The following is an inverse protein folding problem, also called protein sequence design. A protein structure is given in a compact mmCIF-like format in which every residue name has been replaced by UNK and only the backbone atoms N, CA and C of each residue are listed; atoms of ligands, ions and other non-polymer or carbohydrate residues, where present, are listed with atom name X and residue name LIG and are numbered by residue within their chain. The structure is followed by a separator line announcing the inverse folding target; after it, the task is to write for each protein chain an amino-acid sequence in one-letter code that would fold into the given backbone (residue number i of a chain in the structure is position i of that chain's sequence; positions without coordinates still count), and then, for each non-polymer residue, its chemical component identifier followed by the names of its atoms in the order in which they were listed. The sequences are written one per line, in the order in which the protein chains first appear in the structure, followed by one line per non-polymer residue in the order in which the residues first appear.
data_IF_099417083067
#
_entry.id   IF_099417083067
#
_cell.length_a   1.000
_cell.length_b   1.000
_cell.length_c   1.000
_cell.angle_alpha   90.00
_cell.angle_beta   90.00
_cell.angle_gamma   90.00
#
_symmetry.space_group_name_H-M   'P 1'
#
loop_
_entity.id
_entity.type
_entity.pdbx_description
1 polymer ?
#
# COMPACT_ATOMS: atom_id res chain seq x y z
N UNK A 1 -28.17 45.40 -49.91
CA UNK A 1 -27.01 44.66 -49.41
C UNK A 1 -27.38 43.65 -47.94
N UNK A 2 -27.48 42.52 -47.72
CA UNK A 2 -28.23 41.40 -47.36
C UNK A 2 -27.43 41.12 -45.65
N UNK A 3 -28.82 40.74 -45.10
CA UNK A 3 -28.02 40.11 -43.94
C UNK A 3 -27.98 38.37 -44.43
N UNK A 4 -26.69 37.94 -43.72
CA UNK A 4 -26.76 36.90 -43.72
C UNK A 4 -26.67 36.06 -42.29
N UNK A 5 -27.47 35.08 -41.95
CA UNK A 5 -27.48 34.23 -40.60
C UNK A 5 -26.55 33.21 -41.08
N UNK A 6 -25.66 32.75 -39.87
CA UNK A 6 -24.85 31.67 -39.59
C UNK A 6 -25.07 31.17 -38.98
N UNK A 7 -26.41 29.51 -39.12
CA UNK A 7 -26.63 28.20 -38.88
C UNK A 7 -25.14 27.88 -38.00
N UNK A 8 -25.51 27.88 -36.71
CA UNK A 8 -24.09 26.94 -36.02
C UNK A 8 -25.13 25.74 -35.95
N UNK A 9 -24.44 24.28 -36.39
CA UNK A 9 -25.06 23.35 -36.21
C UNK A 9 -23.89 23.05 -35.19
N UNK A 10 -24.80 22.53 -34.16
CA UNK A 10 -24.27 21.71 -32.85
C UNK A 10 -24.18 20.31 -33.41
N UNK A 11 -23.43 19.56 -33.34
CA UNK A 11 -23.39 18.05 -33.67
C UNK A 11 -22.96 17.65 -32.53
N UNK A 12 -23.87 16.96 -31.31
CA UNK A 12 -23.90 16.39 -30.32
C UNK A 12 -23.79 14.91 -30.63
N UNK A 13 -22.33 14.68 -30.80
CA UNK A 13 -21.82 13.51 -30.62
C UNK A 13 -22.50 12.89 -29.13
N UNK A 14 -23.54 11.77 -29.60
CA UNK A 14 -23.94 10.87 -28.50
C UNK A 14 -22.76 9.96 -27.77
N UNK A 15 -22.37 10.48 -27.07
CA UNK A 15 -21.45 9.34 -26.64
C UNK A 15 -22.26 8.36 -26.08
N UNK A 16 -22.14 6.96 -26.80
CA UNK A 16 -22.36 5.92 -26.76
C UNK A 16 -22.38 5.29 -24.72
N UNK A 17 -22.91 5.42 -24.09
CA UNK A 17 -22.83 5.16 -22.33
C UNK A 17 -23.06 3.31 -22.82
N UNK A 18 -21.91 2.38 -23.31
CA UNK A 18 -21.49 1.59 -22.69
C UNK A 18 -22.42 1.33 -21.10
N UNK A 19 -23.10 0.69 -21.19
CA UNK A 19 -24.30 0.42 -19.77
C UNK A 19 -22.94 -0.51 -19.25
N UNK A 20 -22.22 -0.75 -18.31
CA UNK A 20 -21.22 -1.40 -17.49
C UNK A 20 -21.99 -1.36 -16.62
N UNK A 21 -22.85 -2.36 -16.35
CA UNK A 21 -23.31 -2.92 -15.31
C UNK A 21 -22.26 -3.65 -14.41
N UNK A 22 -22.19 -2.16 -13.32
CA UNK A 22 -21.13 -2.42 -12.00
C UNK A 22 -21.31 -3.93 -11.35
N UNK A 23 -20.43 -4.36 -11.08
CA UNK A 23 -20.54 -5.70 -10.19
C UNK A 23 -21.06 -5.20 -8.42
N UNK A 24 -21.73 -6.33 -8.60
CA UNK A 24 -22.76 -6.27 -6.76
C UNK A 24 -21.60 -5.53 -6.34
N UNK A 25 -21.33 -4.77 -4.89
CA UNK A 25 -20.68 -4.68 -3.96
C UNK A 25 -21.24 -5.17 -2.90
N UNK A 26 -20.01 -5.68 -2.20
CA UNK A 26 -19.94 -6.69 -1.10
C UNK A 26 -20.63 -6.38 0.33
N UNK A 27 -21.85 -6.22 0.70
CA UNK A 27 -21.85 -5.25 1.62
C UNK A 27 -22.00 -5.77 3.10
N UNK A 28 -21.31 -7.02 3.30
CA UNK A 28 -20.78 -7.09 4.46
C UNK A 28 -19.23 -6.95 4.45
N UNK A 29 -18.24 -6.79 5.75
CA UNK A 29 -17.43 -6.25 6.06
C UNK A 29 -16.69 -7.71 6.71
N UNK A 30 -15.40 -8.28 6.64
CA UNK A 30 -14.53 -9.50 6.60
C UNK A 30 -15.49 -10.82 6.03
N UNK A 31 -16.14 -10.51 4.57
CA UNK A 31 -16.26 -11.72 4.04
C UNK A 31 -15.23 -12.44 3.52
N UNK A 32 -14.62 -13.48 3.82
CA UNK A 32 -13.35 -14.25 3.80
C UNK A 32 -13.66 -15.32 2.32
N UNK A 33 -15.04 -15.28 2.14
CA UNK A 33 -15.59 -16.19 0.78
C UNK A 33 -15.55 -15.10 0.07
N UNK A 34 -14.89 -14.85 -1.29
CA UNK A 34 -15.04 -13.82 -2.34
C UNK A 34 -16.19 -14.65 -3.22
N UNK A 35 -17.77 -14.00 -3.28
CA UNK A 35 -18.46 -14.23 -4.00
C UNK A 35 -18.27 -14.30 -5.27
N UNK A 36 -18.47 -14.86 -6.55
CA UNK A 36 -18.04 -14.49 -7.60
C UNK A 36 -18.93 -13.67 -8.83
N UNK A 37 -19.88 -13.43 -8.02
CA UNK A 37 -20.66 -12.16 -8.49
C UNK A 37 -20.15 -11.11 -7.98
N UNK A 38 -19.26 -10.76 -7.48
CA UNK A 38 -18.64 -9.55 -6.57
C UNK A 38 -17.36 -9.22 -7.87
N UNK A 39 -16.61 -10.14 -8.73
CA UNK A 39 -15.50 -10.19 -9.05
C UNK A 39 -15.76 -9.33 -10.92
N UNK A 40 -15.07 -8.18 -10.65
CA UNK A 40 -15.63 -6.91 -11.35
C UNK A 40 -15.29 -7.51 -12.72
N UNK A 41 -15.38 -6.96 -14.13
CA UNK A 41 -15.85 -8.14 -15.51
C UNK A 41 -14.88 -7.82 -16.37
N UNK A 42 -13.74 -6.46 -15.85
CA UNK A 42 -12.56 -6.47 -16.44
C UNK A 42 -11.06 -7.09 -16.07
N UNK A 43 -11.55 -7.13 -14.44
CA UNK A 43 -10.55 -8.51 -14.24
C UNK A 43 -10.63 -10.17 -14.65
N UNK A 44 -11.61 -10.22 -15.00
CA UNK A 44 -11.78 -11.58 -15.34
C UNK A 44 -11.14 -11.60 -16.47
N UNK A 45 -10.61 -10.42 -17.80
CA UNK A 45 -9.81 -10.91 -19.04
C UNK A 45 -8.29 -10.60 -18.78
N UNK A 46 -7.48 -11.22 -19.54
CA UNK A 46 -6.11 -11.25 -19.21
C UNK A 46 -5.47 -10.08 -20.13
N UNK A 47 -6.24 -9.29 -20.66
CA UNK A 47 -6.15 -7.86 -21.09
C UNK A 47 -5.43 -6.48 -19.80
N UNK A 48 -6.52 -6.91 -19.21
CA UNK A 48 -6.66 -5.72 -17.76
C UNK A 48 -5.48 -6.13 -17.26
N UNK A 49 -5.07 -7.63 -16.41
CA UNK A 49 -3.38 -7.13 -15.81
C UNK A 49 -2.53 -7.26 -16.65
N UNK A 50 -2.34 -7.31 -17.94
CA UNK A 50 -1.25 -6.99 -18.98
C UNK A 50 -0.97 -5.08 -18.89
N UNK A 51 -2.34 -4.88 -19.29
CA UNK A 51 -2.61 -2.99 -19.02
C UNK A 51 -1.72 -2.25 -17.59
N UNK A 52 -2.48 -3.28 -16.55
CA UNK A 52 -2.00 -2.83 -15.57
C UNK A 52 -0.35 -2.72 -15.01
N UNK A 53 0.02 -4.05 -15.31
CA UNK A 53 1.65 -4.48 -15.33
C UNK A 53 2.43 -3.62 -16.01
N UNK A 54 2.36 -3.65 -17.83
CA UNK A 54 2.41 -2.26 -18.31
C UNK A 54 2.47 -0.81 -18.09
N UNK A 55 1.77 -0.49 -17.18
CA UNK A 55 1.03 0.73 -16.69
C UNK A 55 2.04 1.01 -15.11
N UNK A 56 2.43 -0.24 -14.67
CA UNK A 56 3.75 -0.08 -13.29
C UNK A 56 4.81 -0.46 -13.97
N UNK A 57 5.48 -1.07 -14.85
CA UNK A 57 6.95 -1.24 -15.29
C UNK A 57 6.99 0.27 -15.77
N UNK A 58 6.40 0.78 -16.91
CA UNK A 58 6.36 2.45 -17.40
C UNK A 58 6.48 3.07 -16.18
N UNK A 59 5.80 3.15 -15.16
CA UNK A 59 5.90 4.15 -13.99
C UNK A 59 7.06 3.75 -13.06
N UNK A 60 7.59 2.94 -13.36
CA UNK A 60 8.78 2.26 -11.90
C UNK A 60 9.96 2.71 -12.88
N UNK A 61 10.07 2.66 -14.36
CA UNK A 61 11.40 3.15 -15.17
C UNK A 61 11.13 4.56 -15.66
N UNK A 62 10.05 5.50 -15.13
CA UNK A 62 9.80 6.59 -15.03
C UNK A 62 10.64 7.70 -13.53
N UNK A 63 10.28 6.39 -12.28
CA UNK A 63 10.61 6.61 -11.52
C UNK A 63 12.55 7.14 -11.16
N UNK A 64 13.29 8.76 -10.88
CA UNK A 64 14.22 8.86 -10.71
C UNK A 64 14.53 8.99 -9.00
N UNK A 65 15.96 8.79 -8.99
CA UNK A 65 16.28 8.66 -7.06
C UNK A 65 16.23 10.17 -6.56
N UNK A 66 15.77 10.40 -5.89
CA UNK A 66 15.92 11.32 -5.26
C UNK A 66 17.54 11.54 -4.29
N UNK A 67 18.49 12.22 -4.77
CA UNK A 67 20.08 12.03 -4.57
C UNK A 67 20.25 13.35 -3.45
N UNK A 68 19.18 14.24 -3.38
CA UNK A 68 19.74 15.04 -1.83
C UNK A 68 19.62 15.13 -0.52
N UNK A 69 20.11 15.73 0.20
CA UNK A 69 20.32 15.86 1.44
C UNK A 69 19.25 15.93 2.10
N UNK A 70 18.46 14.97 2.86
CA UNK A 70 17.22 15.22 3.52
C UNK A 70 17.07 16.06 4.77
N UNK A 71 16.23 17.41 4.81
CA UNK A 71 16.36 18.12 5.62
C UNK A 71 15.83 17.36 7.21
N UNK A 72 15.03 17.05 6.92
CA UNK A 72 14.11 16.30 7.63
C UNK A 72 13.88 15.09 7.85
N UNK A 73 13.78 14.13 8.72
CA UNK A 73 13.44 12.24 8.73
C UNK A 73 12.62 12.28 9.66
N UNK A 74 11.35 12.00 9.34
CA UNK A 74 10.24 11.13 9.96
C UNK A 74 10.14 9.55 9.82
N UNK A 75 10.40 9.07 11.34
CA UNK A 75 9.91 7.50 11.30
C UNK A 75 8.72 6.83 11.81
N UNK A 76 7.78 6.25 10.89
CA UNK A 76 6.72 5.31 11.14
C UNK A 76 6.90 4.19 11.81
N UNK A 77 6.41 3.89 13.08
CA UNK A 77 6.77 2.86 14.10
C UNK A 77 5.37 1.98 13.72
N UNK A 78 5.20 0.79 13.34
CA UNK A 78 3.85 -0.14 13.31
C UNK A 78 4.61 -1.31 14.39
N UNK A 79 4.34 -1.02 15.65
CA UNK A 79 4.73 -1.77 16.63
C UNK A 79 3.85 -3.09 16.98
N UNK A 80 4.47 -4.52 16.29
CA UNK A 80 3.93 -5.75 15.99
C UNK A 80 3.48 -5.62 14.91
N UNK A 81 3.51 -4.69 13.83
CA UNK A 81 3.14 -4.76 12.62
C UNK A 81 3.93 -5.83 11.90
N UNK A 82 3.05 -7.20 11.49
CA UNK A 82 4.07 -8.09 10.81
C UNK A 82 3.27 -7.94 9.23
N UNK A 83 3.56 -8.81 8.17
CA UNK A 83 3.31 -8.31 6.50
C UNK A 83 1.87 -9.15 6.89
N UNK A 84 1.54 -9.87 7.58
CA UNK A 84 0.18 -10.62 7.92
C UNK A 84 -1.46 -9.94 8.20
N UNK A 85 -0.78 -8.62 9.02
CA UNK A 85 -1.04 -7.65 9.78
C UNK A 85 -1.25 -6.16 8.60
N UNK A 86 -0.48 -6.05 8.17
CA UNK A 86 -0.50 -5.15 7.02
C UNK A 86 -1.66 -5.83 6.13
N UNK A 87 -1.43 -7.15 5.30
CA UNK A 87 -3.00 -7.32 4.60
C UNK A 87 -3.86 -7.39 5.32
N UNK A 88 -3.88 -7.93 6.18
CA UNK A 88 -5.53 -8.00 6.92
C UNK A 88 -6.11 -6.31 6.88
N UNK A 89 -5.27 -5.56 7.17
CA UNK A 89 -5.43 -4.00 7.49
C UNK A 89 -5.71 -3.43 6.00
N UNK A 90 -5.05 -3.80 4.99
CA UNK A 90 -5.25 -3.40 3.77
C UNK A 90 -6.67 -3.93 3.33
N UNK A 91 -6.97 -5.23 3.35
CA UNK A 91 -8.50 -5.74 3.25
C UNK A 91 -9.30 -5.12 3.94
N UNK A 92 -9.23 -5.00 4.84
CA UNK A 92 -10.16 -4.86 6.23
C UNK A 92 -10.59 -2.77 5.84
N UNK A 93 -9.57 -1.94 5.41
CA UNK A 93 -9.87 -1.09 4.25
C UNK A 93 -10.42 -0.85 3.43
N UNK A 94 -10.51 -1.51 2.60
CA UNK A 94 -10.85 -1.68 1.29
C UNK A 94 -12.10 -1.93 1.49
N UNK A 95 -12.50 -2.84 2.57
CA UNK A 95 -14.26 -3.20 2.79
C UNK A 95 -14.74 -2.22 3.44
N UNK A 96 -13.82 -1.75 4.40
CA UNK A 96 -14.89 0.01 4.74
C UNK A 96 -15.40 0.50 3.83
N UNK A 97 -15.02 1.00 2.82
CA UNK A 97 -15.28 1.43 1.65
C UNK A 97 -15.94 0.94 0.41
N UNK A 98 -16.40 -0.23 0.82
CA UNK A 98 -17.15 -0.93 0.01
C UNK A 98 -16.85 -1.87 -1.24
N UNK A 99 -15.39 -1.77 -1.12
CA UNK A 99 -14.55 -2.46 -2.17
C UNK A 99 -14.59 -4.06 -1.81
N UNK A 100 -13.84 -4.57 -2.92
CA UNK A 100 -13.33 -5.98 -2.44
C UNK A 100 -12.67 -6.06 -1.17
N UNK A 101 -11.00 -5.13 -1.27
CA UNK A 101 -10.45 -4.98 0.09
C UNK A 101 -8.84 -5.36 -0.45
N UNK A 102 -8.94 -6.69 -1.14
CA UNK A 102 -7.72 -7.09 -1.79
C UNK A 102 -6.65 -6.16 -2.59
N UNK A 103 -7.47 -5.63 -3.38
CA UNK A 103 -6.94 -4.05 -4.38
C UNK A 103 -6.74 -2.86 -3.83
N UNK A 104 -6.95 -2.71 -2.50
CA UNK A 104 -6.76 -1.21 -1.60
C UNK A 104 -5.53 -1.17 -1.40
N UNK A 105 -4.91 -0.39 -1.51
CA UNK A 105 -3.78 0.66 -1.23
C UNK A 105 -3.28 1.11 0.16
N UNK A 106 -2.76 0.93 0.76
CA UNK A 106 -2.41 1.84 2.28
C UNK A 106 -1.67 2.79 1.84
N UNK A 107 -1.43 4.47 2.26
CA UNK A 107 -0.44 5.05 2.12
C UNK A 107 0.73 4.75 1.89
N UNK A 108 1.39 4.12 2.65
CA UNK A 108 2.77 3.54 3.08
C UNK A 108 2.95 2.66 1.94
N UNK A 109 2.26 1.79 1.14
CA UNK A 109 2.84 0.88 -0.10
C UNK A 109 2.80 1.68 -1.27
N UNK A 110 2.44 2.99 -1.39
CA UNK A 110 2.93 4.03 -2.62
C UNK A 110 4.27 4.29 -1.96
N UNK A 111 4.99 3.96 -1.43
CA UNK A 111 6.49 4.60 -0.54
C UNK A 111 6.81 3.70 -2.08
N UNK A 112 8.26 4.72 -2.45
CA UNK A 112 9.25 4.37 -4.06
C UNK A 112 10.14 2.77 -3.55
N UNK A 113 10.26 2.65 -2.16
CA UNK A 113 11.04 1.80 -1.71
C UNK A 113 10.41 0.96 -0.78
N UNK A 114 10.81 -0.27 -1.11
CA UNK A 114 10.46 -1.17 0.15
C UNK A 114 11.54 -2.43 0.59
N UNK A 115 11.85 -2.86 1.55
CA UNK A 115 12.93 -3.32 2.22
C UNK A 115 12.26 -4.65 3.15
N UNK A 116 13.39 -5.38 3.68
CA UNK A 116 12.73 -6.47 4.46
C UNK A 116 14.59 -6.46 6.27
N UNK A 117 13.34 -6.48 6.99
CA UNK A 117 14.48 -6.25 8.07
C UNK A 117 14.57 -7.53 8.62
N UNK A 118 15.92 -7.94 9.51
CA UNK A 118 16.24 -8.96 10.20
C UNK A 118 15.83 -8.51 11.46
N UNK A 119 14.73 -8.74 12.54
CA UNK A 119 14.67 -7.83 13.63
C UNK A 119 15.19 -8.77 15.03
N UNK A 120 16.11 -9.79 15.43
CA UNK A 120 16.36 -10.77 16.20
C UNK A 120 16.78 -9.75 17.34
N UNK A 121 17.01 -10.29 18.26
CA UNK A 121 17.87 -9.53 19.57
C UNK A 121 19.33 -10.39 19.34
N UNK A 122 20.10 -9.99 19.66
CA UNK A 122 21.64 -10.89 20.07
C UNK A 122 21.20 -11.81 20.80
N UNK A 123 21.09 -11.78 21.68
CA UNK A 123 20.33 -13.38 22.57
C UNK A 123 18.73 -14.02 22.23
N UNK A 124 18.50 -13.66 21.33
CA UNK A 124 16.71 -14.09 21.33
C UNK A 124 16.34 -13.99 19.93
N UNK A 125 15.59 -15.23 19.12
CA UNK A 125 15.54 -15.50 17.98
C UNK A 125 13.87 -14.14 17.55
N UNK A 126 13.19 -14.64 18.68
CA UNK A 126 11.81 -13.57 18.60
C UNK A 126 12.10 -12.12 19.33
N UNK A 127 12.17 -11.51 19.14
CA UNK A 127 12.32 -10.03 19.74
C UNK A 127 11.39 -9.24 20.84
N UNK A 128 11.46 -8.14 21.52
CA UNK A 128 10.89 -7.32 22.21
C UNK A 128 10.94 -5.99 21.51
N UNK A 129 10.31 -5.00 21.72
CA UNK A 129 10.40 -3.41 21.37
C UNK A 129 11.24 -3.12 22.10
N UNK A 130 12.16 -3.46 23.10
CA UNK A 130 13.28 -3.04 23.32
C UNK A 130 14.70 -3.06 22.72
N UNK A 131 14.82 -4.03 22.47
CA UNK A 131 16.05 -4.57 21.85
C UNK A 131 15.92 -3.76 20.05
N UNK A 132 14.80 -4.22 19.98
CA UNK A 132 14.33 -3.87 18.43
C UNK A 132 14.37 -2.36 18.27
N UNK A 133 13.56 -1.18 19.56
CA UNK A 133 13.84 0.21 19.09
C UNK A 133 15.46 0.42 19.20
N UNK A 134 16.11 0.07 20.46
CA UNK A 134 17.58 0.20 20.29
C UNK A 134 18.57 0.18 18.91
N UNK A 135 18.33 -0.98 17.84
CA UNK A 135 18.64 -1.73 16.96
C UNK A 135 18.03 -0.39 15.62
N UNK A 136 16.77 0.34 15.94
CA UNK A 136 16.54 0.69 14.82
C UNK A 136 16.64 2.49 14.79
N UNK A 137 16.75 3.28 15.88
CA UNK A 137 17.20 4.15 16.24
C UNK A 137 18.64 4.56 16.69
N UNK A 138 19.59 3.40 17.10
CA UNK A 138 20.44 3.71 17.42
C UNK A 138 21.51 3.48 16.17
N UNK A 139 21.41 2.44 15.44
CA UNK A 139 21.83 1.47 14.81
C UNK A 139 22.99 0.10 15.35
N UNK A 140 22.38 0.16 17.07
CA UNK A 140 23.09 -0.98 17.22
C UNK A 140 22.11 -2.30 17.88
N UNK A 141 22.71 -3.62 17.56
CA UNK A 141 21.89 -4.57 18.16
C UNK A 141 22.17 -4.85 19.68
N UNK A 142 21.12 -4.91 20.76
CA UNK A 142 21.46 -5.51 22.01
C UNK A 142 20.43 -6.42 22.01
N UNK A 143 20.51 -6.30 23.44
CA UNK A 143 19.83 -7.97 24.21
C UNK A 143 18.65 -8.00 24.71
N UNK A 144 17.87 -8.48 24.46
CA UNK A 144 16.03 -9.05 24.85
C UNK A 144 15.97 -8.05 26.20
N UNK A 145 15.23 -7.10 26.04
CA UNK A 145 14.74 -6.10 27.08
C UNK A 145 15.49 -5.01 27.55
N UNK A 146 16.79 -4.38 26.67
CA UNK A 146 17.83 -3.80 26.96
C UNK A 146 17.32 -2.88 25.96
N UNK A 147 17.13 -1.36 26.41
CA UNK A 147 17.41 -0.29 25.83
C UNK A 147 17.93 0.44 25.66
N UNK A 148 18.79 0.97 24.43
CA UNK A 148 20.34 2.48 24.87
C UNK A 148 21.46 1.80 25.28
N UNK A 149 21.69 0.62 25.66
CA UNK A 149 22.88 0.23 25.47
C UNK A 149 23.17 -1.10 24.44
N UNK A 150 24.48 -1.33 24.29
CA UNK A 150 25.30 -2.35 23.66
C UNK A 150 24.80 -3.90 24.15
N UNK A 151 25.10 -4.96 23.45
CA UNK A 151 25.48 -6.43 23.80
C UNK A 151 26.05 -6.77 25.14
N UNK A 152 26.72 -5.83 25.82
CA UNK A 152 27.49 -6.20 26.71
C UNK A 152 27.14 -6.15 28.56
N UNK A 153 25.93 -5.60 28.59
CA UNK A 153 25.31 -5.44 29.51
C UNK A 153 24.56 -6.48 29.87
N UNK A 154 24.20 -6.75 31.50
CA UNK A 154 23.44 -7.84 32.15
C UNK A 154 22.23 -6.89 32.58
N UNK A 155 21.14 -7.71 31.91
CA UNK A 155 19.85 -7.18 32.00
C UNK A 155 19.53 -7.11 33.49
N UNK A 156 19.11 -6.03 33.99
CA UNK A 156 18.75 -6.28 35.24
C UNK A 156 19.87 -5.69 36.63
N UNK A 157 20.84 -5.49 36.04
CA UNK A 157 22.20 -4.84 36.68
C UNK A 157 22.16 -3.71 35.87
N UNK A 158 22.19 -2.84 37.06
CA UNK A 158 22.34 -1.04 36.94
C UNK A 158 23.80 -0.80 36.66
#
# INVERSE_FOLDING_TARGET
MARVPITILFVLAAKLVSGDVAAPKPKKVLDTTMNPAYIPVEEKHGSFWKKSAAQTLKAKLAEKPNTNKAKNGILFIGDGMSLATIMAARTFSGQLQQSLGEESVLDFENFPVVGLARTYCIDAQVPDSACTATSYLSGVKTKYGVIGLDGNVTRGSC
#
